data_IF_821125735841
#
_entry.id   IF_821125735841
#
_cell.length_a   1.000
_cell.length_b   1.000
_cell.length_c   1.000
_cell.angle_alpha   90.00
_cell.angle_beta   90.00
_cell.angle_gamma   90.00
#
_symmetry.space_group_name_H-M   'P 1'
#
loop_
_entity.id
_entity.type
_entity.pdbx_description
1 polymer ?
#
# COMPACT_ATOMS: atom_id res chain seq x y z
N UNK A 1 -7.10 -6.86 -7.00
CA UNK A 1 -5.58 -6.15 -6.89
C UNK A 1 -5.58 -5.40 -5.74
N UNK A 2 -6.30 -4.33 -4.83
CA UNK A 2 -6.38 -3.84 -3.63
C UNK A 2 -6.21 -4.83 -2.54
N UNK A 3 -6.85 -5.98 -2.47
CA UNK A 3 -6.68 -7.16 -1.17
C UNK A 3 -4.84 -7.38 -1.45
N UNK A 4 -4.55 -7.50 -2.32
CA UNK A 4 -2.97 -7.70 -2.57
C UNK A 4 -2.24 -6.38 -2.49
N UNK A 5 -2.51 -5.38 -2.86
CA UNK A 5 -1.54 -4.68 -2.23
C UNK A 5 -1.66 -4.60 -0.31
N UNK A 6 -2.83 -4.22 -0.29
CA UNK A 6 -2.91 -4.64 1.04
C UNK A 6 -2.34 -5.32 2.05
N UNK A 7 -2.50 -6.74 1.69
CA UNK A 7 -1.64 -7.79 1.97
C UNK A 7 -0.05 -7.74 2.05
N UNK A 8 0.62 -6.73 0.67
CA UNK A 8 2.19 -6.79 0.42
C UNK A 8 2.25 -5.89 1.99
N UNK A 9 1.53 -4.64 2.18
CA UNK A 9 2.04 -3.60 2.70
C UNK A 9 2.10 -4.34 4.01
N UNK A 10 1.07 -4.96 4.57
CA UNK A 10 0.76 -5.47 5.38
C UNK A 10 2.15 -6.89 5.89
N UNK A 11 2.45 -7.47 5.36
CA UNK A 11 3.75 -8.43 4.96
C UNK A 11 4.98 -7.39 5.64
N UNK A 12 4.74 -6.14 4.19
CA UNK A 12 6.12 -5.77 4.66
C UNK A 12 6.50 -4.64 6.17
N UNK A 13 5.43 -4.33 6.72
CA UNK A 13 5.12 -3.55 7.78
C UNK A 13 5.63 -4.49 8.95
N UNK A 14 4.85 -5.88 9.08
CA UNK A 14 5.34 -7.27 9.80
C UNK A 14 6.92 -7.57 9.83
N UNK A 15 7.36 -7.46 8.37
CA UNK A 15 8.78 -7.48 8.66
C UNK A 15 9.65 -6.60 9.49
N UNK A 16 9.44 -5.49 9.38
CA UNK A 16 10.03 -4.10 9.46
C UNK A 16 9.85 -3.98 11.57
N UNK A 17 8.47 -4.37 11.64
CA UNK A 17 8.24 -4.57 12.87
C UNK A 17 7.24 -5.39 13.53
N UNK A 18 7.88 -6.85 14.20
CA UNK A 18 7.30 -8.17 13.87
C UNK A 18 6.05 -8.31 15.47
N UNK A 19 6.54 -7.37 16.41
CA UNK A 19 5.49 -7.02 17.38
C UNK A 19 3.97 -6.20 16.74
N UNK A 20 2.99 -7.67 16.62
CA UNK A 20 1.83 -6.73 16.41
C UNK A 20 1.01 -5.63 17.03
N UNK A 21 1.79 -4.98 18.25
CA UNK A 21 1.03 -4.19 19.50
C UNK A 21 1.17 -2.98 18.62
N UNK A 22 2.90 -2.86 18.96
CA UNK A 22 3.89 -1.82 18.20
C UNK A 22 3.49 -1.95 17.01
N UNK A 23 3.09 -2.49 16.09
CA UNK A 23 2.97 -2.66 14.31
C UNK A 23 1.26 -1.21 14.33
N UNK A 24 0.68 -1.92 15.41
CA UNK A 24 -1.02 -1.17 15.51
C UNK A 24 -0.99 0.19 16.40
N UNK A 25 0.21 0.35 16.84
CA UNK A 25 0.22 1.79 17.70
C UNK A 25 1.04 2.38 16.80
N UNK A 26 2.12 2.04 16.22
CA UNK A 26 2.65 3.30 14.59
C UNK A 26 1.57 3.16 13.78
N UNK A 27 0.11 2.36 13.32
CA UNK A 27 -0.67 2.96 12.43
C UNK A 27 -1.32 3.53 13.20
N UNK A 28 -1.66 3.82 14.54
CA UNK A 28 -2.61 4.93 14.88
C UNK A 28 -2.14 6.33 15.45
N UNK A 29 -0.75 6.18 15.57
CA UNK A 29 0.29 7.25 15.45
C UNK A 29 0.75 8.39 14.37
N UNK A 30 0.53 7.40 13.01
CA UNK A 30 0.88 7.97 11.81
C UNK A 30 -0.50 8.25 11.04
N UNK A 31 -1.90 8.57 11.94
CA UNK A 31 -2.77 9.21 11.23
C UNK A 31 -2.55 10.82 11.87
N UNK A 32 -1.77 11.13 13.00
CA UNK A 32 -1.70 11.77 13.49
C UNK A 32 -0.70 12.92 13.04
N UNK A 33 0.36 12.79 12.13
CA UNK A 33 0.70 13.66 11.52
C UNK A 33 2.31 13.67 12.48
N UNK A 34 2.56 13.22 13.60
CA UNK A 34 4.01 12.29 13.91
C UNK A 34 4.68 12.22 13.29
N UNK A 35 5.90 12.93 13.33
CA UNK A 35 7.28 12.61 12.48
C UNK A 35 7.60 10.98 12.60
N UNK A 36 8.09 10.21 11.42
CA UNK A 36 8.30 9.02 11.03
C UNK A 36 8.66 8.26 12.52
N UNK A 37 8.38 7.55 13.47
CA UNK A 37 9.10 7.06 14.77
C UNK A 37 9.98 6.11 14.09
N UNK A 38 10.63 5.86 14.39
CA UNK A 38 11.65 4.82 14.24
C UNK A 38 11.33 3.60 14.65
N UNK A 39 11.38 2.44 13.91
CA UNK A 39 10.97 1.02 14.70
C UNK A 39 11.58 0.78 15.81
N UNK A 40 11.08 0.02 16.71
CA UNK A 40 11.33 -0.32 17.54
C UNK A 40 12.26 -1.54 18.15
N UNK A 41 12.36 -2.45 17.16
CA UNK A 41 13.82 -3.51 16.66
C UNK A 41 14.37 -2.60 16.65
N UNK A 42 14.74 -1.96 15.47
CA UNK A 42 16.13 -1.13 15.31
C UNK A 42 16.93 -0.57 16.49
N UNK A 43 15.89 0.05 16.84
CA UNK A 43 16.59 1.14 18.32
C UNK A 43 16.55 -0.27 19.49
N UNK A 44 16.37 -0.99 19.66
CA UNK A 44 16.85 -2.31 20.54
C UNK A 44 18.08 -2.82 20.11
N UNK A 45 18.64 -2.96 18.81
CA UNK A 45 20.03 -3.30 17.98
C UNK A 45 20.78 -2.19 18.65
N UNK A 46 20.72 -1.00 18.39
CA UNK A 46 21.34 0.37 18.85
C UNK A 46 21.15 0.14 20.50
N UNK A 47 20.36 -0.04 20.94
CA UNK A 47 20.33 -0.03 22.39
C UNK A 47 21.44 -1.21 23.29
N UNK A 48 21.15 -1.84 22.44
CA UNK A 48 22.15 -3.32 23.03
C UNK A 48 23.86 -2.90 23.01
N UNK A 49 24.33 -2.28 21.78
CA UNK A 49 25.43 -1.66 21.58
C UNK A 49 26.12 -0.61 22.46
N UNK A 50 25.07 0.34 22.38
CA UNK A 50 24.74 1.17 23.83
C UNK A 50 25.51 0.95 25.06
N UNK A 51 24.43 -0.25 25.57
CA UNK A 51 24.82 -0.76 26.91
C UNK A 51 26.00 -1.85 27.20
N UNK A 52 25.97 -2.67 25.83
CA UNK A 52 27.67 -3.05 25.90
C UNK A 52 29.03 -2.22 25.56
N UNK A 53 28.78 -0.92 25.29
CA UNK A 53 30.07 -0.20 25.41
C UNK A 53 29.86 0.56 26.68
N UNK A 54 28.74 0.49 27.38
CA UNK A 54 28.80 1.49 28.71
C UNK A 54 29.19 0.45 29.81
N UNK A 55 28.95 -0.89 29.68
CA UNK A 55 29.52 -2.00 30.59
C UNK A 55 30.99 -1.91 30.56
N UNK A 56 31.17 -2.15 29.09
CA UNK A 56 32.60 -2.50 29.13
C UNK A 56 33.90 -1.51 30.06
N UNK A 57 32.94 0.33 30.00
CA UNK A 57 33.68 0.62 30.58
C UNK A 57 33.77 0.40 32.11
N UNK A 58 33.04 -0.79 32.68
CA UNK A 58 33.46 -0.73 34.28
C UNK A 58 34.45 -1.84 34.10
N UNK A 59 34.86 -2.22 33.37
CA UNK A 59 35.90 -3.67 33.02
C UNK A 59 37.63 -3.34 32.84
N UNK A 60 38.43 -3.64 33.80
CA UNK A 60 39.75 -2.96 32.96
C UNK A 60 40.16 -2.79 32.16
N UNK A 61 40.78 -1.31 31.55
CA UNK A 61 41.26 -1.25 29.99
C UNK A 61 42.12 -2.33 29.79
N UNK A 62 41.51 -3.00 28.39
CA UNK A 62 42.40 -3.67 27.68
C UNK A 62 42.79 -5.16 27.87
N UNK A 63 41.72 -4.60 29.02
CA UNK A 63 41.57 -6.58 29.53
C UNK A 63 40.30 -7.43 27.83
N UNK A 64 41.34 -8.57 27.50
CA UNK A 64 40.15 -9.00 27.11
C UNK A 64 38.91 -8.99 26.40
N UNK A 65 38.08 -8.83 27.43
CA UNK A 65 36.56 -9.14 27.77
C UNK A 65 36.19 -7.85 27.38
N UNK A 66 36.99 -6.21 27.67
CA UNK A 66 36.96 -4.90 27.24
C UNK A 66 36.90 -5.05 25.76
N UNK A 67 37.94 -5.11 25.61
CA UNK A 67 38.14 -4.82 23.83
C UNK A 67 37.12 -5.73 23.41
N UNK A 68 36.93 -6.64 23.57
CA UNK A 68 35.40 -7.75 23.02
C UNK A 68 34.26 -6.84 22.78
N UNK A 69 33.84 -6.63 24.37
CA UNK A 69 32.31 -5.49 24.89
C UNK A 69 32.47 -4.40 23.77
N UNK A 70 33.44 -3.79 23.56
CA UNK A 70 33.73 -2.17 22.66
C UNK A 70 33.47 -2.62 21.70
N UNK A 71 34.06 -3.48 20.51
CA UNK A 71 34.23 -3.83 19.49
C UNK A 71 32.76 -4.24 19.02
N UNK A 72 32.25 -5.59 20.09
CA UNK A 72 30.28 -5.80 19.58
C UNK A 72 29.73 -4.97 20.01
N UNK A 73 29.77 -3.70 20.77
CA UNK A 73 29.09 -2.59 21.18
C UNK A 73 29.01 -1.65 19.87
N UNK A 74 30.19 -1.27 19.41
CA UNK A 74 29.89 -0.57 18.05
C UNK A 74 29.97 -1.12 17.10
N UNK A 75 30.06 -2.19 16.51
CA UNK A 75 29.25 -3.00 16.00
C UNK A 75 27.69 -3.05 15.41
N UNK A 76 27.38 -3.59 16.51
CA UNK A 76 25.94 -3.51 17.15
C UNK A 76 25.35 -2.39 17.11
N UNK A 77 25.75 -1.08 17.09
CA UNK A 77 25.01 0.56 17.00
C UNK A 77 25.45 0.83 15.81
N UNK A 78 26.33 0.47 14.94
CA UNK A 78 26.44 0.35 13.88
C UNK A 78 25.49 -0.04 12.77
N UNK A 79 24.73 -1.58 12.94
CA UNK A 79 24.02 -2.28 12.52
C UNK A 79 23.01 -1.68 12.75
N UNK A 80 22.22 -1.37 13.80
CA UNK A 80 21.49 -0.80 14.77
C UNK A 80 20.84 0.58 13.84
N UNK A 81 21.88 1.61 13.36
CA UNK A 81 21.67 2.99 12.75
C UNK A 81 21.38 2.75 11.13
N UNK A 82 22.21 1.37 10.47
CA UNK A 82 21.79 0.91 9.21
C UNK A 82 20.23 0.33 9.00
N UNK A 83 20.20 -0.58 9.81
CA UNK A 83 18.76 -1.15 10.14
C UNK A 83 17.54 0.20 10.38
N UNK A 84 18.00 1.59 10.87
CA UNK A 84 16.93 2.53 11.09
C UNK A 84 16.63 3.16 9.66
N UNK A 85 18.31 3.25 8.65
CA UNK A 85 18.15 3.76 7.22
C UNK A 85 17.15 2.83 6.36
N UNK A 86 17.18 1.54 6.55
CA UNK A 86 16.77 0.90 5.78
C UNK A 86 15.10 0.58 6.37
N UNK A 87 14.84 1.29 7.14
CA UNK A 87 13.20 1.37 7.49
C UNK A 87 12.65 2.65 6.82
N UNK A 88 13.49 3.37 7.17
CA UNK A 88 13.19 4.62 6.59
C UNK A 88 13.21 4.64 4.93
N UNK A 89 13.59 3.98 4.12
CA UNK A 89 13.72 3.72 3.05
C UNK A 89 12.76 2.96 2.15
N UNK A 90 12.37 1.89 3.63
CA UNK A 90 11.26 1.19 2.90
C UNK A 90 9.98 2.08 3.13
N UNK A 91 10.02 2.80 3.99
CA UNK A 91 8.83 3.27 4.17
C UNK A 91 8.70 4.78 3.19
N UNK A 92 9.53 5.01 2.88
CA UNK A 92 9.17 6.19 1.94
C UNK A 92 9.81 5.99 0.44
N UNK A 93 10.45 4.75 0.25
CA UNK A 93 10.36 4.75 -1.43
C UNK A 93 9.47 3.42 -1.58
N UNK A 94 8.80 2.68 -1.00
CA UNK A 94 7.92 1.36 -1.19
C UNK A 94 6.35 1.69 -0.42
N UNK A 95 6.43 1.76 1.07
CA UNK A 95 5.36 1.65 1.87
C UNK A 95 4.40 2.64 1.54
N UNK A 96 4.87 4.14 1.19
CA UNK A 96 4.11 5.52 0.96
C UNK A 96 3.67 5.32 -0.52
N UNK A 97 4.08 5.30 -1.10
CA UNK A 97 3.99 4.82 -2.46
C UNK A 97 2.81 4.35 -3.04
N UNK A 98 2.83 2.32 -2.32
CA UNK A 98 1.76 1.74 -2.19
C UNK A 98 0.36 1.83 -1.67
N UNK A 99 1.04 2.94 -0.26
CA UNK A 99 -0.58 3.56 0.56
C UNK A 99 -1.28 4.77 -0.54
N UNK A 100 -0.31 5.63 -1.45
CA UNK A 100 -1.12 6.58 -2.40
C UNK A 100 -1.44 5.88 -3.41
N UNK A 101 -1.12 4.49 -3.94
CA UNK A 101 -1.76 3.90 -4.92
C UNK A 101 -3.09 3.34 -4.79
N UNK A 102 -3.35 2.92 -3.28
CA UNK A 102 -4.73 2.72 -2.77
C UNK A 102 -5.39 3.76 -2.20
N UNK A 103 -4.95 4.57 -1.52
CA UNK A 103 -5.54 5.45 -1.02
C UNK A 103 -6.39 7.09 -1.74
N UNK A 104 -5.87 6.72 -3.21
CA UNK A 104 -6.04 8.09 -4.32
C UNK A 104 -6.31 7.43 -5.69
N UNK A 105 -5.55 7.04 -6.40
CA UNK A 105 -5.89 6.61 -7.38
C UNK A 105 -6.91 5.49 -7.55
N UNK A 106 -6.79 4.04 -7.04
CA UNK A 106 -7.41 3.38 -6.46
C UNK A 106 -9.21 3.66 -6.41
N UNK A 107 -8.96 4.44 -5.02
CA UNK A 107 -10.07 5.31 -4.62
C UNK A 107 -11.15 6.08 -5.86
N UNK A 108 -10.35 6.75 -6.86
CA UNK A 108 -11.03 7.61 -7.98
C UNK A 108 -11.55 6.64 -8.92
N UNK A 109 -10.90 5.32 -9.03
CA UNK A 109 -11.16 4.35 -9.87
C UNK A 109 -12.63 3.94 -9.17
N UNK A 110 -12.68 3.19 -8.13
CA UNK A 110 -13.82 2.92 -7.04
C UNK A 110 -14.89 3.94 -7.26
N UNK A 111 -14.72 5.14 -7.43
CA UNK A 111 -15.83 6.17 -6.86
C UNK A 111 -16.36 6.59 -8.54
N UNK A 112 -15.78 6.18 -9.39
CA UNK A 112 -16.00 6.46 -11.02
C UNK A 112 -16.97 4.94 -11.01
N UNK A 113 -16.45 4.02 -11.30
CA UNK A 113 -16.89 2.54 -10.65
C UNK A 113 -18.26 2.72 -10.47
N UNK A 114 -18.14 3.17 -9.07
CA UNK A 114 -20.12 3.50 -8.38
C UNK A 114 -20.86 4.30 -9.33
N UNK A 115 -20.04 6.03 -9.27
CA UNK A 115 -20.91 6.80 -10.38
C UNK A 115 -21.48 5.94 -11.20
N UNK A 116 -20.82 4.78 -12.26
CA UNK A 116 -21.21 4.28 -13.68
C UNK A 116 -22.15 3.24 -13.24
N UNK A 117 -22.27 2.57 -11.68
CA UNK A 117 -23.28 1.20 -11.41
C UNK A 117 -24.22 2.08 -10.65
N UNK A 118 -24.07 3.64 -10.28
CA UNK A 118 -25.36 4.17 -10.06
C UNK A 118 -26.40 4.80 -11.20
N UNK A 119 -25.91 4.77 -11.80
CA UNK A 119 -26.35 5.70 -13.47
C UNK A 119 -27.25 4.39 -13.94
N UNK A 120 -26.68 2.87 -14.37
CA UNK A 120 -27.02 1.76 -14.84
C UNK A 120 -28.58 1.91 -15.32
N UNK A 121 -29.48 1.57 -13.35
CA UNK A 121 -30.31 0.92 -13.45
C UNK A 121 -31.58 2.59 -14.08
N UNK A 122 -31.09 3.52 -13.79
CA UNK A 122 -31.90 4.58 -13.84
C UNK A 122 -31.62 4.81 -15.70
N UNK A 123 -30.85 4.15 -16.32
CA UNK A 123 -30.92 3.83 -17.86
C UNK A 123 -31.84 2.58 -18.46
N UNK A 124 -31.38 1.69 -17.77
CA UNK A 124 -32.33 0.80 -17.68
C UNK A 124 -33.77 0.64 -17.32
N UNK A 125 -34.13 1.84 -16.63
CA UNK A 125 -35.82 1.66 -16.47
C UNK A 125 -35.96 2.75 -17.39
N UNK A 126 -35.63 3.73 -17.80
CA UNK A 126 -35.63 4.67 -18.75
C UNK A 126 -35.71 4.42 -20.61
N UNK A 127 -34.81 3.06 -20.64
CA UNK A 127 -34.99 2.30 -21.76
C UNK A 127 -36.14 1.48 -21.70
N UNK A 128 -36.21 1.26 -20.92
CA UNK A 128 -37.79 0.75 -20.43
C UNK A 128 -39.48 1.07 -20.55
N UNK A 129 -39.25 2.13 -20.22
CA UNK A 129 -40.19 3.15 -19.76
C UNK A 129 -40.58 3.87 -21.95
N UNK A 130 -39.28 3.86 -22.09
CA UNK A 130 -39.09 4.47 -23.82
C UNK A 130 -39.89 3.97 -24.82
N UNK A 131 -39.39 2.44 -25.03
CA UNK A 131 -40.33 1.02 -25.40
C UNK A 131 -41.62 1.32 -25.36
N UNK A 132 -41.90 1.57 -24.42
CA UNK A 132 -43.43 1.35 -23.68
C UNK A 132 -44.31 2.58 -24.29
N UNK A 133 -43.43 3.90 -24.58
CA UNK A 133 -44.01 5.49 -24.97
C UNK A 133 -43.47 5.64 -25.78
N UNK A 134 -43.24 5.71 -26.55
CA UNK A 134 -42.24 5.78 -27.92
C UNK A 134 -42.41 7.46 -28.53
N UNK A 135 -43.60 7.75 -28.25
CA UNK A 135 -43.92 9.49 -28.95
C UNK A 135 -43.59 10.16 -27.79
N UNK A 136 -43.16 10.10 -26.42
CA UNK A 136 -42.81 10.94 -25.37
C UNK A 136 -41.28 11.52 -25.76
N UNK A 137 -41.54 12.75 -26.54
CA UNK A 137 -40.21 13.20 -26.42
C UNK A 137 -39.53 14.01 -25.51
N UNK A 138 -40.45 14.23 -24.28
CA UNK A 138 -39.47 14.45 -23.18
C UNK A 138 -38.52 13.13 -22.59
N UNK A 139 -39.22 12.20 -22.53
CA UNK A 139 -38.83 10.50 -22.12
C UNK A 139 -37.54 10.87 -23.24
N UNK A 140 -37.57 10.54 -24.53
CA UNK A 140 -36.76 10.61 -25.41
C UNK A 140 -35.29 11.34 -24.98
N UNK A 141 -35.79 13.28 -24.54
CA UNK A 141 -34.79 13.56 -24.32
C UNK A 141 -34.21 13.11 -23.08
N UNK A 142 -34.83 12.57 -22.23
CA UNK A 142 -34.51 12.47 -20.82
C UNK A 142 -32.87 11.40 -20.89
N UNK A 143 -33.36 10.16 -21.91
CA UNK A 143 -32.73 8.98 -22.04
C UNK A 143 -32.00 9.04 -22.96
N UNK A 144 -31.56 10.22 -24.00
CA UNK A 144 -30.04 10.42 -24.22
C UNK A 144 -29.62 11.17 -23.82
N UNK A 145 -29.83 12.05 -22.81
CA UNK A 145 -28.88 13.09 -21.84
C UNK A 145 -28.34 11.63 -21.25
N UNK A 146 -29.09 10.99 -20.14
CA UNK A 146 -28.70 9.79 -19.16
C UNK A 146 -27.63 8.51 -20.05
N UNK A 147 -28.19 8.17 -21.16
CA UNK A 147 -27.04 7.54 -22.21
C UNK A 147 -25.82 8.33 -22.50
N UNK A 148 -25.90 9.68 -22.49
CA UNK A 148 -24.56 10.76 -22.82
C UNK A 148 -24.15 10.32 -21.47
N UNK A 149 -24.44 10.57 -20.26
CA UNK A 149 -24.11 10.40 -18.86
C UNK A 149 -23.22 9.28 -18.59
N UNK A 150 -23.18 8.42 -19.12
CA UNK A 150 -23.44 6.64 -18.94
C UNK A 150 -22.14 6.28 -19.82
N UNK A 151 -21.95 7.39 -21.00
CA UNK A 151 -21.28 6.48 -21.74
C UNK A 151 -19.63 7.60 -21.64
N UNK A 152 -19.95 8.56 -21.17
CA UNK A 152 -19.05 9.74 -20.86
C UNK A 152 -18.08 9.29 -19.28
N UNK A 153 -19.11 8.78 -18.39
CA UNK A 153 -18.03 7.92 -17.06
C UNK A 153 -18.02 6.31 -17.34
N UNK A 154 -18.08 6.06 -18.38
CA UNK A 154 -17.89 4.88 -18.91
C UNK A 154 -15.90 5.15 -19.52
N UNK A 155 -16.20 6.13 -20.34
CA UNK A 155 -14.71 6.82 -21.02
C UNK A 155 -13.60 7.10 -20.04
N UNK A 156 -14.18 7.74 -18.87
CA UNK A 156 -13.94 8.26 -18.07
C UNK A 156 -13.29 7.21 -17.02
N UNK A 157 -13.59 5.80 -16.48
CA UNK A 157 -13.19 4.68 -15.97
C UNK A 157 -12.34 3.99 -16.49
N UNK A 158 -12.43 4.14 -18.43
CA UNK A 158 -11.34 3.35 -19.10
C UNK A 158 -10.36 4.07 -18.84
N UNK A 159 -10.32 5.42 -19.30
CA UNK A 159 -9.25 5.78 -19.17
C UNK A 159 -8.48 5.64 -17.71
N UNK A 160 -8.86 5.91 -16.80
CA UNK A 160 -8.41 5.36 -15.60
C UNK A 160 -7.56 4.41 -14.94
N UNK A 161 -8.57 3.59 -16.01
CA UNK A 161 -8.06 1.83 -15.87
C UNK A 161 -6.61 1.79 -16.65
N UNK A 162 -6.80 2.59 -18.02
CA UNK A 162 -5.75 2.75 -18.34
C UNK A 162 -4.29 3.19 -18.14
N UNK A 163 -4.48 3.92 -17.43
CA UNK A 163 -3.34 5.29 -16.58
C UNK A 163 -2.86 3.72 -15.34
N UNK A 164 -3.67 3.27 -14.62
CA UNK A 164 -3.45 2.94 -13.38
C UNK A 164 -2.80 1.12 -13.83
N UNK A 165 -3.75 0.00 -14.86
CA UNK A 165 -2.78 -1.29 -15.31
C UNK A 165 -2.00 -0.79 -16.68
N UNK A 166 -1.63 0.55 -17.11
CA UNK A 166 -1.28 0.45 -17.97
C UNK A 166 -1.84 -0.15 -19.74
N UNK A 167 -2.00 0.22 -20.98
CA UNK A 167 -2.70 -0.52 -21.83
C UNK A 167 -2.40 -1.63 -22.16
N UNK A 168 -1.00 -2.45 -21.90
CA UNK A 168 -1.02 -3.53 -21.87
C UNK A 168 -1.75 -4.65 -20.88
N UNK A 169 -2.15 -4.16 -19.23
CA UNK A 169 -2.60 -4.64 -18.18
C UNK A 169 -3.64 -5.33 -18.87
N UNK A 170 -5.27 -4.63 -19.74
CA UNK A 170 -5.95 -4.74 -20.58
C UNK A 170 -6.04 -5.98 -21.33
N UNK A 171 -4.87 -6.51 -21.38
CA UNK A 171 -4.76 -7.14 -22.80
C UNK A 171 -4.32 -8.91 -21.99
N UNK A 172 -4.57 -8.82 -20.24
CA UNK A 172 -3.49 -9.92 -19.67
C UNK A 172 -5.00 -10.81 -19.53
N UNK A 173 -5.51 -11.72 -20.08
CA UNK A 173 -5.92 -12.97 -19.87
C UNK A 173 -4.91 -14.06 -19.71
N UNK A 174 -3.66 -13.65 -19.24
CA UNK A 174 -2.11 -14.22 -19.29
C UNK A 174 -1.90 -13.99 -17.78
N UNK A 175 -3.00 -13.65 -17.07
CA UNK A 175 -2.76 -13.37 -15.15
C UNK A 175 -2.69 -14.82 -14.67
N UNK A 176 -3.19 -15.94 -15.16
CA UNK A 176 -2.61 -16.99 -14.67
C UNK A 176 -1.50 -17.69 -14.90
N UNK A 177 -0.33 -16.90 -15.55
CA UNK A 177 0.98 -17.74 -15.45
C UNK A 177 1.78 -16.77 -14.33
N UNK A 178 1.61 -15.72 -14.03
CA UNK A 178 2.25 -14.81 -12.94
C UNK A 178 1.84 -15.42 -11.98
N UNK A 179 0.77 -15.82 -12.06
CA UNK A 179 0.49 -16.50 -10.45
C UNK A 179 0.80 -17.74 -10.04
N UNK A 180 1.11 -18.54 -10.96
CA UNK A 180 1.28 -19.84 -10.83
C UNK A 180 3.19 -19.63 -10.72
N UNK A 181 4.08 -18.95 -11.41
CA UNK A 181 5.10 -18.46 -11.33
C UNK A 181 5.45 -17.91 -10.09
N UNK A 182 4.54 -17.17 -9.52
CA UNK A 182 5.13 -16.41 -8.32
C UNK A 182 4.67 -16.99 -7.22
N UNK A 183 3.45 -18.00 -7.12
CA UNK A 183 3.62 -19.18 -6.33
C UNK A 183 4.22 -20.36 -5.56
N UNK A 184 4.92 -20.69 -6.76
CA UNK A 184 6.18 -21.54 -7.11
C UNK A 184 7.23 -21.12 -6.56
N UNK A 185 7.77 -19.49 -6.54
CA UNK A 185 8.54 -19.17 -5.71
C UNK A 185 8.82 -19.08 -4.25
N UNK A 186 7.39 -18.95 -3.61
CA UNK A 186 7.65 -19.07 -2.41
C UNK A 186 6.47 -20.15 -1.27
N UNK A 187 6.71 -21.43 -2.55
CA UNK A 187 6.42 -22.35 -1.89
C UNK A 187 7.03 -23.82 -1.85
N UNK A 188 8.26 -23.45 -2.27
CA UNK A 188 9.16 -24.25 -2.37
C UNK A 188 11.03 -23.58 -0.97
#
# INVERSE_FOLDING_TARGET
LRCFINALIDRIESFIEPDPLKKRATKLINIVDAPVKLSSSALQIKQIGECMSTHAHRLPPNSPLWNALTDCGTSLMENGLKHIELVSEIETKILNPLRSLIDIEYLIITKTKNRLMDIRPELDSLKHKQARNYEDASLKARCQKINSDFEMIKTELQCQINDFCGVQGQVMEQYTEFRIKFHRLFTT
#
